data_IF_823017056539
#
_entry.id   IF_823017056539
#
_cell.length_a   1.000
_cell.length_b   1.000
_cell.length_c   1.000
_cell.angle_alpha   90.00
_cell.angle_beta   90.00
_cell.angle_gamma   90.00
#
_symmetry.space_group_name_H-M   'P 1'
#
loop_
_entity.id
_entity.type
_entity.pdbx_description
1 polymer ?
#
# COMPACT_ATOMS: atom_id res chain seq x y z
N UNK A 1 15.38 45.95 22.89
CA UNK A 1 14.28 45.99 23.36
C UNK A 1 14.27 44.00 22.61
N UNK A 2 14.26 43.18 23.42
CA UNK A 2 14.48 41.92 22.25
C UNK A 2 13.34 41.13 22.19
N UNK A 3 12.40 41.11 21.60
CA UNK A 3 10.76 40.98 21.86
C UNK A 3 11.10 39.43 21.11
N UNK A 4 10.73 38.17 22.12
CA UNK A 4 10.82 37.08 21.87
C UNK A 4 9.64 36.37 20.72
N UNK A 5 10.60 36.23 19.98
CA UNK A 5 10.19 34.95 18.72
C UNK A 5 9.23 33.93 19.46
N UNK A 6 7.64 34.00 19.24
CA UNK A 6 7.18 33.01 19.18
C UNK A 6 7.58 31.58 18.73
N UNK A 7 8.15 30.50 19.77
CA UNK A 7 8.24 29.38 19.20
C UNK A 7 6.58 28.75 18.83
N UNK A 8 6.17 28.74 17.88
CA UNK A 8 4.91 27.75 17.14
C UNK A 8 5.21 26.79 17.54
N UNK A 9 3.85 26.41 18.30
CA UNK A 9 3.64 24.62 18.77
C UNK A 9 3.88 23.75 17.28
N UNK A 10 4.70 23.20 17.64
CA UNK A 10 4.66 22.10 16.14
C UNK A 10 3.89 21.21 16.26
N UNK A 11 2.62 21.39 15.64
CA UNK A 11 1.45 20.70 15.61
C UNK A 11 1.97 19.38 14.75
N UNK A 12 1.64 17.98 15.37
CA UNK A 12 2.00 16.83 14.50
C UNK A 12 1.87 16.76 13.73
N UNK A 13 2.19 16.64 11.99
CA UNK A 13 1.69 15.90 11.53
C UNK A 13 0.96 14.78 11.56
N UNK A 14 -0.33 14.73 11.83
CA UNK A 14 -1.17 12.94 12.08
C UNK A 14 -1.27 12.83 10.56
N UNK A 15 -0.57 11.68 10.72
CA UNK A 15 -0.77 11.16 9.46
C UNK A 15 -2.24 10.47 9.22
N UNK A 16 -2.94 11.12 7.81
CA UNK A 16 -4.02 10.90 7.17
C UNK A 16 -4.33 9.09 7.05
N UNK A 17 -4.99 8.61 7.85
CA UNK A 17 -5.30 7.31 7.94
C UNK A 17 -5.72 6.66 6.40
N UNK A 18 -4.89 5.89 6.19
CA UNK A 18 -4.96 5.05 4.65
C UNK A 18 -6.05 4.20 4.92
N UNK A 19 -7.44 4.19 3.73
CA UNK A 19 -8.70 3.22 4.54
C UNK A 19 -8.51 3.16 2.85
N UNK A 20 -9.33 1.87 3.19
CA UNK A 20 -10.15 1.11 2.12
C UNK A 20 -10.90 -0.28 1.99
N UNK A 21 -10.94 -0.85 0.64
CA UNK A 21 -11.97 -1.77 0.46
C UNK A 21 -11.06 -2.86 0.03
N UNK A 22 -11.14 -4.19 0.33
CA UNK A 22 -10.22 -4.97 -0.91
C UNK A 22 -11.55 -6.26 -1.29
N UNK A 23 -11.56 -6.72 -2.26
CA UNK A 23 -12.47 -7.26 -2.90
C UNK A 23 -11.96 -8.36 -3.47
N UNK A 24 -12.50 -9.82 -3.17
CA UNK A 24 -11.84 -10.49 -4.41
C UNK A 24 -13.44 -11.55 -4.96
N UNK A 25 -13.32 -12.83 -5.89
CA UNK A 25 -13.76 -13.34 -6.42
C UNK A 25 -14.31 -14.38 -4.74
N UNK A 26 -15.72 -14.74 -4.46
CA UNK A 26 -16.16 -15.69 -3.66
C UNK A 26 -15.19 -16.66 -3.02
N UNK A 27 -14.38 -16.51 -2.52
CA UNK A 27 -13.40 -17.64 -1.44
C UNK A 27 -13.33 -17.48 -0.29
N UNK A 28 -13.59 -19.03 0.17
CA UNK A 28 -13.64 -19.10 1.83
C UNK A 28 -12.06 -18.77 2.09
N UNK A 29 -12.30 -18.44 3.71
CA UNK A 29 -11.24 -18.48 4.17
C UNK A 29 -10.85 -19.31 4.80
N UNK A 30 -8.82 -19.89 4.26
CA UNK A 30 -8.69 -20.85 4.75
C UNK A 30 -7.86 -20.55 5.84
N UNK A 31 -7.82 -21.34 6.68
CA UNK A 31 -7.06 -20.97 8.67
C UNK A 31 -5.87 -20.96 8.46
N UNK A 32 -5.08 -21.04 6.91
CA UNK A 32 -3.75 -21.02 6.69
C UNK A 32 -3.82 -19.64 5.97
N UNK A 33 -4.68 -19.04 5.40
CA UNK A 33 -4.56 -17.72 4.65
C UNK A 33 -4.37 -16.95 4.88
N UNK A 34 -3.30 -15.52 4.13
CA UNK A 34 -3.27 -14.48 4.53
C UNK A 34 -3.36 -13.52 3.62
N UNK A 35 -3.71 -12.20 3.87
CA UNK A 35 -3.56 -10.91 3.25
C UNK A 35 -2.51 -10.62 3.79
N UNK A 36 -2.01 -10.01 2.82
CA UNK A 36 -0.25 -8.75 2.35
C UNK A 36 -1.09 -7.50 2.10
N UNK A 37 -1.24 -6.40 2.81
CA UNK A 37 -1.39 -4.92 2.06
C UNK A 37 -0.16 -4.11 2.42
N UNK A 38 -0.06 -3.46 1.08
CA UNK A 38 1.07 -2.73 1.25
C UNK A 38 0.94 -1.21 0.10
N UNK A 39 1.09 0.03 0.91
CA UNK A 39 0.83 1.20 -0.05
C UNK A 39 2.19 1.61 -0.61
N UNK A 40 2.44 2.42 -1.08
CA UNK A 40 3.15 3.31 -2.02
C UNK A 40 3.12 4.44 -2.67
N UNK A 41 3.69 5.95 -2.55
CA UNK A 41 3.71 6.85 -3.43
C UNK A 41 3.52 6.25 -5.24
N UNK A 42 2.58 6.59 -5.69
CA UNK A 42 2.32 6.14 -7.16
C UNK A 42 3.32 7.23 -7.82
N UNK A 43 4.12 8.50 -7.07
CA UNK A 43 5.38 9.36 -8.17
C UNK A 43 6.15 9.38 -7.19
N UNK A 44 7.27 8.78 -7.74
CA UNK A 44 8.66 9.42 -7.42
C UNK A 44 9.20 10.65 -6.84
N UNK A 45 8.83 11.54 -7.43
CA UNK A 45 8.31 13.28 -7.10
C UNK A 45 7.72 13.45 -5.79
N UNK A 46 7.56 12.45 -5.42
CA UNK A 46 6.76 12.82 -3.93
C UNK A 46 7.21 12.17 -2.87
N UNK A 47 8.62 11.47 -3.30
CA UNK A 47 9.38 11.08 -2.29
C UNK A 47 10.72 11.65 -2.21
N UNK A 48 11.24 12.06 -0.96
CA UNK A 48 12.63 12.61 -0.88
C UNK A 48 14.04 11.69 -1.61
N UNK A 49 14.73 12.10 -2.35
CA UNK A 49 15.77 11.22 -3.10
C UNK A 49 16.75 10.63 -2.34
N UNK A 50 16.81 11.07 -0.68
CA UNK A 50 17.62 10.08 0.08
C UNK A 50 16.87 8.63 0.37
N UNK A 51 15.40 8.39 0.12
CA UNK A 51 14.84 7.30 0.47
C UNK A 51 14.49 6.54 -1.16
N UNK A 52 14.79 7.20 -2.19
CA UNK A 52 15.00 6.45 -3.31
C UNK A 52 16.40 5.87 -4.01
N UNK A 53 17.33 6.84 -2.94
CA UNK A 53 18.90 6.25 -3.57
C UNK A 53 18.74 5.02 -3.46
N UNK A 54 18.21 4.00 -1.89
CA UNK A 54 18.51 2.85 -1.80
C UNK A 54 16.82 1.67 -2.71
N UNK A 55 16.40 2.54 -3.51
CA UNK A 55 14.87 2.30 -4.08
C UNK A 55 15.29 1.82 -5.50
N UNK A 56 16.05 1.71 -6.53
CA UNK A 56 16.68 2.04 -7.48
C UNK A 56 15.75 2.69 -8.49
N UNK A 57 15.66 3.76 -7.76
CA UNK A 57 14.40 4.81 -8.31
C UNK A 57 12.50 4.65 -8.22
N UNK A 58 12.32 3.45 -7.54
CA UNK A 58 10.98 3.12 -7.65
C UNK A 58 10.47 3.62 -5.93
N UNK A 59 9.27 4.07 -5.75
CA UNK A 59 9.05 4.24 -4.56
C UNK A 59 9.11 2.92 -3.67
N UNK A 60 9.71 2.70 -2.21
CA UNK A 60 9.28 1.71 -1.38
C UNK A 60 8.01 2.39 -1.23
N UNK A 61 7.67 0.95 -0.38
CA UNK A 61 6.02 0.70 0.27
C UNK A 61 6.57 2.13 2.09
N UNK A 62 5.33 2.65 1.62
CA UNK A 62 5.54 3.26 3.71
C UNK A 62 4.74 2.80 4.34
N UNK A 63 3.96 1.57 4.06
CA UNK A 63 3.05 0.88 4.39
C UNK A 63 2.81 -0.44 4.34
N UNK A 64 3.16 -1.29 5.15
CA UNK A 64 2.70 -2.75 5.38
C UNK A 64 1.91 -3.01 6.42
N UNK A 65 1.11 -4.23 5.98
CA UNK A 65 0.24 -4.42 6.93
C UNK A 65 -0.48 -5.87 6.67
N UNK A 66 -0.20 -6.94 7.36
CA UNK A 66 -0.89 -8.51 7.37
C UNK A 66 -2.12 -8.64 7.45
N UNK A 67 -2.60 -9.62 7.61
CA UNK A 67 -4.21 -9.94 8.43
C UNK A 67 -4.18 -11.33 7.85
N UNK A 68 -4.41 -12.19 9.24
CA UNK A 68 -4.38 -14.23 8.88
C UNK A 68 -5.67 -14.30 9.17
N UNK A 69 -6.22 -15.07 8.19
CA UNK A 69 -7.15 -15.51 7.71
C UNK A 69 -8.32 -14.56 7.41
N UNK A 70 -8.52 -13.57 6.44
CA UNK A 70 -8.93 -12.53 5.97
C UNK A 70 -10.65 -13.18 5.61
N UNK A 71 -12.11 -11.77 5.87
CA UNK A 71 -13.22 -12.92 5.09
C UNK A 71 -13.36 -11.36 4.23
N UNK A 72 -13.48 -11.85 3.36
CA UNK A 72 -13.57 -10.92 2.03
C UNK A 72 -15.31 -10.42 2.05
N UNK A 73 -16.01 -9.16 1.76
CA UNK A 73 -14.90 -8.02 1.65
C UNK A 73 -14.35 -7.53 2.75
N UNK A 74 -13.06 -7.70 2.81
CA UNK A 74 -12.01 -6.78 3.57
C UNK A 74 -11.87 -5.27 3.70
N UNK A 75 -12.84 -4.31 5.21
CA UNK A 75 -12.20 -3.37 5.12
C UNK A 75 -10.91 -2.93 5.71
N UNK A 76 -9.58 -2.27 5.20
CA UNK A 76 -9.10 -1.86 6.13
C UNK A 76 -8.80 -0.18 6.56
N UNK A 77 -8.40 -0.26 7.66
CA UNK A 77 -7.58 0.85 8.20
C UNK A 77 -6.58 0.97 8.92
N UNK A 78 -5.08 2.06 8.13
CA UNK A 78 -3.87 1.72 8.03
C UNK A 78 -3.58 3.11 8.62
N UNK A 79 -2.94 2.89 9.87
CA UNK A 79 -2.26 4.19 10.60
C UNK A 79 -0.91 4.48 11.14
N UNK A 80 -0.41 5.02 11.63
CA UNK A 80 0.80 5.21 11.56
C UNK A 80 1.60 3.89 11.98
N UNK A 81 1.07 3.15 13.15
CA UNK A 81 1.64 1.93 13.23
C UNK A 81 1.96 0.51 12.63
N UNK A 82 0.81 1.02 11.06
CA UNK A 82 1.76 0.40 9.85
C UNK A 82 2.56 0.90 9.06
N UNK A 83 3.50 1.82 9.44
CA UNK A 83 4.67 2.32 8.73
C UNK A 83 5.58 1.90 8.97
N UNK A 84 5.98 1.67 7.49
CA UNK A 84 7.38 1.14 7.25
C UNK A 84 8.37 1.99 7.95
N UNK A 85 10.11 1.85 8.20
CA UNK A 85 10.93 2.67 8.54
C UNK A 85 11.38 3.71 7.15
N UNK A 86 10.70 3.55 6.08
CA UNK A 86 10.77 4.23 4.69
C UNK A 86 10.25 5.17 5.11
N UNK A 87 8.92 4.41 5.18
CA UNK A 87 7.39 5.37 5.65
C UNK A 87 7.56 6.82 6.89
N UNK A 88 8.30 6.13 7.78
CA UNK A 88 8.58 7.24 8.57
C UNK A 88 9.41 8.46 8.25
N UNK A 89 10.06 8.88 7.17
CA UNK A 89 10.52 9.15 6.19
C UNK A 89 9.93 10.31 5.15
N UNK A 90 9.14 9.83 4.79
CA UNK A 90 8.42 10.32 3.49
C UNK A 90 7.33 11.38 4.32
N UNK A 91 7.36 12.53 3.92
CA UNK A 91 5.98 13.83 4.62
C UNK A 91 4.95 12.99 3.57
N UNK A 92 4.40 12.29 4.42
CA UNK A 92 2.59 11.84 4.12
C UNK A 92 1.75 12.91 4.12
N UNK A 93 1.28 13.22 2.96
CA UNK A 93 0.14 14.57 3.54
C UNK A 93 -1.11 13.93 2.84
N UNK A 94 -2.37 14.71 2.92
CA UNK A 94 -3.55 14.60 2.36
C UNK A 94 -3.01 15.35 0.91
N UNK A 95 -3.96 14.28 0.01
CA UNK A 95 -4.29 14.53 -1.24
C UNK A 95 -2.91 14.00 -2.03
N UNK A 96 -1.81 13.25 -1.70
CA UNK A 96 -0.60 12.22 -1.87
C UNK A 96 -1.59 11.22 -2.56
N UNK A 97 -0.59 11.07 -3.88
CA UNK A 97 -1.43 9.85 -5.11
C UNK A 97 -0.61 8.53 -4.54
N UNK A 98 -1.26 7.44 -4.25
CA UNK A 98 -0.72 5.96 -3.77
C UNK A 98 -1.29 4.92 -4.69
N UNK A 99 -0.28 4.24 -4.39
CA UNK A 99 -0.87 2.66 -5.38
C UNK A 99 -1.23 1.94 -3.82
N UNK A 100 -2.13 1.48 -4.05
CA UNK A 100 -2.31 0.72 -2.88
C UNK A 100 -2.40 -0.86 -3.47
N UNK A 101 -1.43 -1.99 -2.44
CA UNK A 101 -1.32 -3.67 -3.50
C UNK A 101 -1.74 -4.22 -2.65
N UNK A 102 -2.49 -5.25 -2.92
CA UNK A 102 -2.67 -6.53 -2.28
C UNK A 102 -2.78 -8.22 -2.70
N UNK A 103 -1.98 -8.68 -1.78
CA UNK A 103 -1.87 -9.92 -1.92
C UNK A 103 -2.81 -10.99 -1.00
N UNK A 104 -3.73 -12.13 -1.30
CA UNK A 104 -3.78 -13.05 -1.07
C UNK A 104 -3.12 -13.71 -0.95
N UNK A 105 -2.41 -14.76 -0.20
CA UNK A 105 -1.83 -15.78 -0.24
C UNK A 105 -2.68 -17.49 0.74
N UNK A 106 -2.59 -18.55 0.06
CA UNK A 106 -3.71 -19.23 0.47
C UNK A 106 -2.80 -19.95 1.16
N UNK A 107 -1.50 -20.48 1.70
CA UNK A 107 -0.52 -20.92 2.45
C UNK A 107 -0.11 -20.66 3.66
N UNK A 108 -0.22 -18.92 3.22
CA UNK A 108 0.41 -17.89 4.32
C UNK A 108 1.58 -17.58 4.20
N UNK A 109 2.50 -18.21 2.87
CA UNK A 109 3.58 -18.49 3.36
C UNK A 109 4.01 -17.75 2.26
N UNK A 110 4.35 -15.70 2.58
CA UNK A 110 4.69 -14.94 1.61
C UNK A 110 5.37 -15.14 0.29
N UNK A 111 6.81 -16.18 0.87
CA UNK A 111 7.91 -16.93 -0.43
C UNK A 111 7.75 -17.41 -1.21
N UNK A 112 6.79 -18.29 -1.12
CA UNK A 112 6.41 -19.14 -2.31
C UNK A 112 4.79 -18.45 -3.04
N UNK A 113 5.09 -17.93 -4.18
CA UNK A 113 4.74 -17.47 -5.40
C UNK A 113 3.81 -18.15 -5.90
N UNK A 114 2.54 -19.03 -4.69
CA UNK A 114 1.72 -19.85 -5.69
C UNK A 114 0.87 -19.27 -6.98
N UNK A 115 0.76 -19.88 -7.62
CA UNK A 115 -0.58 -19.79 -9.04
C UNK A 115 -1.58 -19.89 -8.72
N UNK A 116 -2.08 -20.05 -7.43
CA UNK A 116 -3.35 -19.61 -6.90
C UNK A 116 -3.65 -18.48 -5.46
N UNK A 117 -2.75 -18.19 -5.66
CA UNK A 117 -2.04 -16.66 -4.92
C UNK A 117 -3.21 -15.81 -5.64
N UNK A 118 -3.98 -14.51 -5.05
CA UNK A 118 -4.35 -13.47 -5.85
C UNK A 118 -3.47 -12.12 -5.38
N UNK A 119 -3.63 -11.15 -6.21
CA UNK A 119 -3.07 -9.99 -6.15
C UNK A 119 -4.19 -9.32 -7.02
N UNK A 120 -3.99 -7.79 -6.38
CA UNK A 120 -5.06 -6.86 -6.90
C UNK A 120 -4.35 -5.43 -6.12
N UNK A 121 -4.44 -4.56 -7.20
CA UNK A 121 -3.79 -3.20 -7.17
C UNK A 121 -5.07 -2.18 -7.27
N UNK A 122 -5.09 -1.10 -6.34
CA UNK A 122 -5.43 -0.08 -6.39
C UNK A 122 -4.65 1.32 -6.36
N UNK A 123 -5.25 2.25 -7.12
CA UNK A 123 -4.76 3.59 -6.99
C UNK A 123 -5.63 4.30 -6.01
N UNK A 124 -4.96 5.60 -5.65
CA UNK A 124 -5.77 6.49 -4.34
C UNK A 124 -5.08 7.44 -3.79
N UNK A 125 -5.95 8.40 -3.55
CA UNK A 125 -5.71 9.06 -2.52
C UNK A 125 -5.27 9.47 -1.70
N UNK A 126 -4.18 9.45 -0.78
CA UNK A 126 -4.04 9.16 0.68
C UNK A 126 -5.40 10.79 1.68
N UNK A 127 -6.11 9.98 2.64
CA UNK A 127 -7.65 10.63 3.15
C UNK A 127 -8.56 10.29 2.61
N UNK A 128 -8.85 9.88 1.11
CA UNK A 128 -9.69 9.14 0.27
C UNK A 128 -9.74 7.29 0.81
N UNK A 129 -11.20 6.88 0.55
CA UNK A 129 -11.02 5.34 0.30
C UNK A 129 -10.55 4.91 -0.93
N UNK A 130 -9.47 3.83 -1.00
CA UNK A 130 -9.42 3.03 -1.98
C UNK A 130 -9.66 1.90 -2.02
N UNK A 131 -10.14 1.34 -3.19
CA UNK A 131 -10.63 0.00 -3.52
C UNK A 131 -9.83 -0.83 -4.68
N UNK A 132 -9.56 -1.94 -3.89
CA UNK A 132 -8.98 -3.11 -4.64
C UNK A 132 -9.70 -4.17 -4.83
N UNK A 133 -9.72 -5.20 -6.21
CA UNK A 133 -9.82 -6.30 -6.36
C UNK A 133 -8.98 -7.57 -6.75
N UNK A 134 -8.97 -8.40 -5.74
CA UNK A 134 -8.38 -8.83 -6.15
C UNK A 134 -8.58 -10.22 -7.13
N UNK A 135 -7.89 -10.49 -8.46
CA UNK A 135 -7.81 -11.63 -9.33
C UNK A 135 -6.34 -12.94 -9.40
N UNK A 136 -6.95 -13.85 -9.81
CA UNK A 136 -6.20 -14.40 -10.06
C UNK A 136 -5.00 -13.86 -11.13
N UNK A 137 -3.69 -14.69 -10.38
CA UNK A 137 -2.42 -14.28 -11.08
C UNK A 137 -2.67 -15.04 -12.80
N UNK A 138 -3.05 -14.61 -13.25
CA UNK A 138 -3.48 -15.08 -15.02
C UNK A 138 -1.76 -15.29 -15.49
N UNK A 139 -1.89 -16.71 -16.02
CA UNK A 139 -0.87 -16.70 -16.94
C UNK A 139 -0.71 -15.68 -18.54
N UNK A 140 -1.57 -14.54 -18.73
CA UNK A 140 -1.47 -14.30 -19.25
C UNK A 140 -0.83 -12.85 -19.34
N UNK A 141 -0.34 -12.87 -18.63
CA UNK A 141 0.90 -11.46 -18.27
C UNK A 141 1.82 -11.47 -19.32
N UNK A 142 2.19 -12.36 -19.92
CA UNK A 142 3.42 -12.56 -21.40
C UNK A 142 3.02 -11.82 -22.62
N UNK A 143 1.81 -11.65 -22.62
CA UNK A 143 1.33 -11.42 -24.23
C UNK A 143 0.38 -9.93 -24.16
N UNK A 144 0.68 -9.32 -23.39
CA UNK A 144 -0.11 -7.65 -23.79
C UNK A 144 1.32 -6.71 -23.94
N UNK A 145 2.27 -6.64 -25.01
CA UNK A 145 2.84 -5.95 -25.06
C UNK A 145 3.73 -5.80 -26.50
N UNK A 146 2.59 -5.71 -27.55
CA UNK A 146 2.82 -6.44 -28.86
C UNK A 146 1.56 -5.86 -29.98
N UNK A 147 2.15 -4.79 -31.01
CA UNK A 147 1.31 -4.58 -31.90
C UNK A 147 0.07 -3.20 -31.47
N UNK A 148 0.55 -2.03 -31.30
CA UNK A 148 -0.16 -0.92 -32.42
C UNK A 148 -0.12 -1.43 -33.91
N UNK A 149 -1.15 -1.45 -34.20
CA UNK A 149 -1.89 -1.34 -35.79
C UNK A 149 -1.85 0.31 -36.26
#
# INVERSE_FOLDING_TARGET
MLFPVPLLPLIPLLFPPLTGTITSPNIEPLSTSKLYITARPSQSSDIPKAVLEGSYGKPPPFVTFSVPTPTFPYSFNLGEECLTPEGKLIPLSDGMRVTVSARYDVDGVASTRSPDDLVGRGEGVLGEEVGVVLKGRGVGGKWASGLKK
#
